data_IF_351251904169
#
_entry.id   IF_351251904169
#
_cell.length_a   1.000
_cell.length_b   1.000
_cell.length_c   1.000
_cell.angle_alpha   90.00
_cell.angle_beta   90.00
_cell.angle_gamma   90.00
#
_symmetry.space_group_name_H-M   'P 1'
#
loop_
_entity.id
_entity.type
_entity.pdbx_description
1 polymer ?
#
# COMPACT_ATOMS: atom_id res chain seq x y z
N UNK A 1 -22.70 28.98 -39.75
CA UNK A 1 -23.22 29.92 -38.63
C UNK A 1 -24.20 29.26 -37.82
N UNK A 2 -24.83 28.52 -36.20
CA UNK A 2 -23.32 29.17 -35.81
C UNK A 2 -23.52 27.34 -34.77
N UNK A 3 -22.53 27.20 -34.09
CA UNK A 3 -21.71 26.92 -32.35
C UNK A 3 -22.96 26.87 -31.43
N UNK A 4 -22.96 25.74 -31.23
CA UNK A 4 -21.92 24.74 -30.33
C UNK A 4 -22.20 26.09 -28.87
N UNK A 5 -23.29 25.37 -28.01
CA UNK A 5 -23.04 25.93 -26.38
C UNK A 5 -23.06 24.49 -25.82
N UNK A 6 -21.86 25.15 -25.11
CA UNK A 6 -21.21 24.14 -24.02
C UNK A 6 -22.13 23.62 -22.61
N UNK A 7 -22.14 22.43 -22.00
CA UNK A 7 -22.25 21.79 -20.92
C UNK A 7 -21.52 23.01 -19.70
N UNK A 8 -22.30 23.75 -19.18
CA UNK A 8 -21.78 24.00 -17.88
C UNK A 8 -22.13 23.24 -17.01
N UNK A 9 -21.23 22.29 -16.26
CA UNK A 9 -21.45 21.67 -14.63
C UNK A 9 -21.50 22.89 -13.87
N UNK A 10 -22.29 23.17 -12.96
CA UNK A 10 -22.47 23.96 -12.04
C UNK A 10 -21.70 23.26 -11.15
N UNK A 11 -19.55 23.01 -11.11
CA UNK A 11 -19.55 23.03 -9.61
C UNK A 11 -19.53 24.28 -8.27
N UNK A 12 -20.54 24.10 -8.06
CA UNK A 12 -20.36 25.36 -6.66
C UNK A 12 -20.72 24.66 -5.75
N UNK A 13 -19.64 24.00 -5.55
CA UNK A 13 -19.62 23.50 -4.07
C UNK A 13 -17.55 24.41 -3.55
N UNK A 14 -18.20 25.59 -3.69
CA UNK A 14 -17.43 26.84 -2.63
C UNK A 14 -17.86 26.62 -1.38
N UNK A 15 -17.59 25.92 -0.23
CA UNK A 15 -17.71 25.60 0.99
C UNK A 15 -17.02 26.68 2.50
N UNK A 16 -16.50 27.50 1.46
CA UNK A 16 -16.16 28.64 2.28
C UNK A 16 -16.87 30.04 1.38
N UNK A 17 -17.64 30.14 1.91
CA UNK A 17 -18.83 31.47 2.08
C UNK A 17 -18.14 32.40 2.36
N UNK A 18 -17.50 33.52 1.87
CA UNK A 18 -16.83 34.59 2.28
C UNK A 18 -18.15 35.51 2.97
N UNK A 19 -17.81 35.40 4.35
CA UNK A 19 -18.71 36.15 5.47
C UNK A 19 -18.22 38.00 4.65
N UNK A 20 -19.00 38.30 3.60
CA UNK A 20 -18.89 39.66 3.00
C UNK A 20 -20.18 40.13 3.59
N UNK A 21 -19.96 41.53 5.05
CA UNK A 21 -20.81 41.78 5.69
C UNK A 21 -21.77 42.47 4.68
N UNK A 22 -23.05 42.32 4.19
CA UNK A 22 -24.00 42.91 2.93
C UNK A 22 -24.22 44.33 4.02
N UNK A 23 -23.37 45.23 3.11
CA UNK A 23 -23.44 47.13 3.90
C UNK A 23 -24.72 47.21 3.27
N UNK A 24 -25.90 47.32 4.27
CA UNK A 24 -26.89 48.44 3.97
C UNK A 24 -27.05 49.23 4.22
N UNK A 25 -26.83 50.50 2.69
CA UNK A 25 -27.11 51.82 2.84
C UNK A 25 -28.37 52.42 3.73
N UNK A 26 -27.96 52.76 5.01
CA UNK A 26 -29.04 54.05 5.12
C UNK A 26 -27.65 55.35 6.57
N UNK A 27 -27.62 56.42 5.43
CA UNK A 27 -26.99 57.41 6.17
C UNK A 27 -27.48 58.08 7.77
N UNK A 28 -26.64 59.47 8.27
CA UNK A 28 -25.87 59.37 9.36
C UNK A 28 -26.28 60.00 10.40
N UNK A 29 -26.22 59.07 11.44
CA UNK A 29 -26.89 59.75 12.96
C UNK A 29 -24.92 60.33 13.90
N UNK A 30 -24.85 61.19 13.59
CA UNK A 30 -24.67 62.39 14.85
C UNK A 30 -23.39 61.61 15.96
N UNK A 31 -22.28 61.63 15.78
CA UNK A 31 -21.45 62.36 17.18
C UNK A 31 -21.70 61.51 18.01
N UNK A 32 -20.88 60.39 18.27
CA UNK A 32 -20.88 60.04 19.88
C UNK A 32 -19.26 59.24 19.78
N UNK A 33 -18.91 59.64 21.16
CA UNK A 33 -17.40 59.96 21.31
C UNK A 33 -16.65 59.15 20.97
N UNK A 34 -15.44 58.79 20.60
CA UNK A 34 -14.20 58.77 20.64
C UNK A 34 -13.62 57.62 22.24
N UNK A 35 -14.19 56.23 22.44
CA UNK A 35 -13.22 55.47 23.34
C UNK A 35 -14.56 54.15 23.25
N UNK A 36 -14.50 53.05 22.01
CA UNK A 36 -14.38 52.00 23.01
C UNK A 36 -13.77 52.07 23.89
N UNK A 37 -13.98 51.82 25.32
CA UNK A 37 -13.14 51.46 26.32
C UNK A 37 -12.13 50.56 26.31
N UNK A 38 -10.84 51.14 26.10
CA UNK A 38 -9.66 49.66 26.46
C UNK A 38 -10.19 48.11 26.42
N UNK A 39 -10.87 48.36 27.52
CA UNK A 39 -11.48 46.86 28.52
C UNK A 39 -12.55 46.28 26.82
N UNK A 40 -13.33 47.20 26.73
CA UNK A 40 -14.26 46.71 25.76
C UNK A 40 -13.56 46.47 24.41
N UNK A 41 -12.71 46.61 23.79
CA UNK A 41 -11.77 46.03 22.57
C UNK A 41 -10.81 44.97 23.39
N UNK A 42 -10.02 45.18 24.33
CA UNK A 42 -9.50 44.00 24.75
C UNK A 42 -10.63 42.95 25.19
N UNK A 43 -11.71 42.98 25.31
CA UNK A 43 -12.86 41.52 25.65
C UNK A 43 -12.92 41.07 24.28
N UNK A 44 -13.04 42.24 23.51
CA UNK A 44 -13.91 41.68 21.94
C UNK A 44 -12.44 41.02 21.17
N UNK A 45 -11.26 41.00 21.41
CA UNK A 45 -9.83 40.52 20.88
C UNK A 45 -9.29 39.26 22.03
N UNK A 46 -10.40 39.13 23.25
CA UNK A 46 -10.11 38.14 23.64
C UNK A 46 -10.60 36.74 22.99
N UNK A 47 -11.99 37.37 23.21
CA UNK A 47 -13.54 36.50 22.72
C UNK A 47 -12.84 35.96 21.09
N UNK A 48 -12.26 36.60 20.50
CA UNK A 48 -12.41 36.13 19.08
C UNK A 48 -10.65 35.07 19.30
N UNK A 49 -9.76 35.61 20.39
CA UNK A 49 -8.76 34.61 20.28
C UNK A 49 -8.98 33.28 21.20
N UNK A 50 -9.75 33.24 21.65
CA UNK A 50 -10.32 32.05 22.30
C UNK A 50 -11.29 31.32 21.04
N UNK A 51 -12.13 31.83 20.51
CA UNK A 51 -12.66 31.10 20.08
C UNK A 51 -11.61 30.83 18.71
N UNK A 52 -10.97 31.26 18.38
CA UNK A 52 -10.10 30.78 17.28
C UNK A 52 -9.22 29.54 17.56
N UNK A 53 -8.62 29.67 19.16
CA UNK A 53 -7.65 28.47 19.88
C UNK A 53 -8.91 27.17 20.11
N UNK A 54 -10.19 27.21 20.55
CA UNK A 54 -11.28 26.50 20.04
C UNK A 54 -11.45 25.62 19.38
N UNK A 55 -11.68 26.57 18.19
CA UNK A 55 -11.99 26.21 16.60
C UNK A 55 -10.73 25.14 16.36
N UNK A 56 -9.54 25.90 16.60
CA UNK A 56 -8.82 25.11 15.88
C UNK A 56 -8.14 23.75 16.60
N UNK A 57 -8.34 24.00 18.24
CA UNK A 57 -8.07 22.67 18.94
C UNK A 57 -9.36 21.86 18.86
N UNK A 58 -10.68 22.10 18.24
CA UNK A 58 -11.39 20.86 18.38
C UNK A 58 -10.68 20.50 16.78
N UNK A 59 -10.80 21.27 15.47
CA UNK A 59 -10.13 20.36 14.50
C UNK A 59 -8.98 19.86 14.41
N UNK A 60 -8.16 20.15 15.46
CA UNK A 60 -7.00 19.33 15.45
C UNK A 60 -6.96 18.18 16.41
N UNK A 61 -7.86 18.46 17.22
CA UNK A 61 -8.51 16.85 18.27
C UNK A 61 -9.20 15.81 16.84
N UNK A 62 -9.95 16.41 16.06
CA UNK A 62 -10.66 15.58 15.33
C UNK A 62 -9.30 14.89 13.96
N UNK A 63 -8.71 15.57 14.19
CA UNK A 63 -7.62 15.13 12.79
C UNK A 63 -7.00 14.24 14.02
N UNK A 64 -6.30 14.30 14.85
CA UNK A 64 -5.18 13.76 15.19
C UNK A 64 -6.00 12.43 16.28
N UNK A 65 -7.43 12.33 16.24
CA UNK A 65 -8.61 11.04 16.47
C UNK A 65 -8.21 10.19 14.96
N UNK A 66 -8.21 11.30 14.11
CA UNK A 66 -8.42 10.28 12.99
C UNK A 66 -7.48 9.76 12.45
N UNK A 67 -6.28 10.24 12.79
CA UNK A 67 -4.84 10.34 11.97
C UNK A 67 -4.31 8.37 13.52
N UNK A 68 -4.63 8.70 14.93
CA UNK A 68 -4.36 8.07 15.60
C UNK A 68 -4.94 6.64 14.85
N UNK A 69 -6.37 6.56 14.69
CA UNK A 69 -7.12 5.67 14.32
C UNK A 69 -6.26 5.02 13.28
N UNK A 70 -6.23 5.15 12.33
CA UNK A 70 -5.69 5.15 10.60
C UNK A 70 -3.87 4.21 10.85
N UNK A 71 -3.61 4.71 11.64
CA UNK A 71 -2.07 4.74 12.28
C UNK A 71 -2.31 3.57 12.95
N UNK A 72 -3.25 2.98 13.79
CA UNK A 72 -3.12 1.76 14.53
C UNK A 72 -3.43 0.35 13.39
N UNK A 73 -4.59 0.49 12.25
CA UNK A 73 -4.56 -0.31 11.53
C UNK A 73 -3.24 -0.47 10.57
N UNK A 74 -2.71 0.82 10.18
CA UNK A 74 -1.61 0.89 9.59
C UNK A 74 -0.71 -0.02 9.90
N UNK A 75 -0.14 -0.08 10.97
CA UNK A 75 0.24 -0.80 11.91
C UNK A 75 0.65 -1.66 12.00
N UNK A 76 -0.91 -2.59 12.28
CA UNK A 76 -1.15 -3.64 12.34
C UNK A 76 -1.03 -4.91 11.06
N UNK A 77 -1.85 -3.85 9.73
CA UNK A 77 -1.71 -4.68 8.44
C UNK A 77 0.25 -4.32 8.11
N UNK A 78 0.98 -3.68 8.64
CA UNK A 78 2.71 -3.32 8.66
C UNK A 78 3.07 -4.90 8.91
N UNK A 79 2.96 -5.05 10.33
CA UNK A 79 3.27 -6.22 11.10
C UNK A 79 3.10 -7.41 10.58
N UNK A 80 1.98 -7.31 10.03
CA UNK A 80 1.52 -8.85 9.47
C UNK A 80 2.11 -8.96 8.08
N UNK A 81 2.37 -7.99 7.05
CA UNK A 81 3.13 -7.65 6.02
C UNK A 81 3.97 -8.11 5.50
N UNK A 82 5.20 -7.10 6.64
CA UNK A 82 6.17 -6.90 6.29
C UNK A 82 7.15 -8.02 6.80
N UNK A 83 7.20 -8.61 7.13
CA UNK A 83 7.96 -10.25 7.08
C UNK A 83 7.89 -10.83 6.06
N UNK A 84 6.58 -11.24 5.43
CA UNK A 84 6.35 -12.09 4.06
C UNK A 84 7.30 -11.38 2.98
N UNK A 85 6.61 -9.37 2.99
CA UNK A 85 7.40 -9.12 1.95
C UNK A 85 9.14 -9.15 1.55
N UNK A 86 9.54 -9.59 3.31
CA UNK A 86 11.00 -9.40 3.56
C UNK A 86 11.51 -10.70 3.14
N UNK A 87 11.02 -11.82 3.06
CA UNK A 87 11.12 -13.29 2.91
C UNK A 87 10.91 -13.39 1.35
N UNK A 88 9.85 -12.83 0.83
CA UNK A 88 9.71 -12.89 -1.06
C UNK A 88 10.46 -12.23 -1.59
N UNK A 89 10.79 -11.12 -0.72
CA UNK A 89 11.92 -10.10 -1.27
C UNK A 89 13.33 -10.42 -1.50
N UNK A 90 13.90 -11.48 -0.10
CA UNK A 90 15.25 -11.75 -0.29
C UNK A 90 15.19 -12.99 -1.14
N UNK A 91 14.19 -13.85 -1.47
CA UNK A 91 14.22 -15.11 -2.25
C UNK A 91 14.50 -14.72 -3.86
N UNK A 92 13.75 -13.48 -3.95
CA UNK A 92 13.72 -12.78 -5.39
C UNK A 92 15.05 -12.29 -5.89
N UNK A 93 15.54 -11.67 -4.76
CA UNK A 93 17.00 -11.33 -4.63
C UNK A 93 18.21 -12.15 -4.62
N UNK A 94 18.00 -13.09 -3.98
CA UNK A 94 18.98 -14.18 -4.39
C UNK A 94 18.75 -14.83 -5.54
N UNK A 95 17.91 -15.45 -5.71
CA UNK A 95 17.90 -16.35 -7.01
C UNK A 95 18.14 -15.24 -8.03
N UNK A 96 17.77 -14.19 -8.14
CA UNK A 96 17.95 -13.07 -9.61
C UNK A 96 19.67 -12.71 -9.65
N UNK A 97 20.11 -12.26 -8.37
CA UNK A 97 21.37 -12.26 -8.21
C UNK A 97 22.87 -13.32 -8.65
N UNK A 98 22.07 -14.63 -8.24
CA UNK A 98 22.80 -15.77 -8.55
C UNK A 98 22.79 -16.61 -10.33
N UNK A 99 21.69 -15.78 -10.59
CA UNK A 99 20.99 -16.22 -12.05
C UNK A 99 22.14 -14.93 -12.77
N UNK A 100 21.99 -13.99 -12.30
CA UNK A 100 22.85 -12.72 -12.96
C UNK A 100 24.74 -12.94 -12.90
N UNK A 101 24.55 -13.75 -11.90
CA UNK A 101 26.53 -13.79 -11.65
C UNK A 101 26.87 -15.10 -12.77
N UNK A 102 25.78 -16.44 -12.57
CA UNK A 102 25.80 -17.24 -13.96
C UNK A 102 26.10 -16.73 -15.60
N UNK A 103 24.95 -16.00 -15.82
CA UNK A 103 24.77 -15.47 -16.98
C UNK A 103 25.34 -13.94 -17.16
N UNK A 104 25.73 -13.19 -16.75
CA UNK A 104 26.47 -12.38 -17.05
C UNK A 104 27.68 -12.34 -16.60
N UNK A 105 29.21 -12.30 -17.80
CA UNK A 105 30.38 -12.76 -17.44
C UNK A 105 30.12 -11.02 -17.30
N UNK A 106 30.83 -10.81 -15.57
CA UNK A 106 31.19 -9.38 -14.79
C UNK A 106 32.97 -9.86 -14.71
N UNK A 107 33.85 -8.52 -14.77
CA UNK A 107 34.97 -8.51 -14.52
C UNK A 107 35.14 -8.21 -12.73
N UNK A 108 33.92 -8.12 -11.93
CA UNK A 108 33.89 -8.51 -10.80
C UNK A 108 33.12 -9.38 -10.11
N UNK A 109 32.33 -10.14 -10.94
CA UNK A 109 31.47 -11.67 -10.76
C UNK A 109 32.95 -12.42 -11.06
N UNK A 110 33.61 -12.44 -12.31
CA UNK A 110 35.00 -13.08 -11.97
C UNK A 110 35.83 -12.93 -11.31
N UNK A 111 36.20 -12.17 -10.35
CA UNK A 111 36.94 -11.63 -9.31
C UNK A 111 36.91 -12.34 -7.99
N UNK A 112 35.41 -12.37 -7.66
CA UNK A 112 34.79 -12.54 -6.32
C UNK A 112 34.27 -13.67 -6.14
N UNK A 113 33.50 -14.13 -6.62
CA UNK A 113 32.88 -15.41 -7.15
C UNK A 113 33.42 -16.25 -8.10
N UNK A 114 34.43 -16.40 -9.12
CA UNK A 114 35.08 -16.80 -10.36
C UNK A 114 35.56 -18.32 -9.56
N UNK A 115 36.20 -18.71 -8.44
CA UNK A 115 36.79 -19.50 -8.23
C UNK A 115 35.72 -20.43 -7.64
N UNK A 116 34.44 -20.21 -7.44
CA UNK A 116 33.05 -20.81 -6.76
C UNK A 116 32.33 -21.25 -8.19
N UNK A 117 32.24 -20.97 -9.37
CA UNK A 117 31.58 -20.51 -10.39
C UNK A 117 32.33 -21.71 -11.45
N UNK A 118 33.52 -21.58 -11.33
CA UNK A 118 34.76 -22.78 -12.17
C UNK A 118 34.71 -23.92 -11.78
N UNK A 119 34.25 -23.81 -9.96
CA UNK A 119 35.04 -24.97 -9.77
C UNK A 119 33.84 -26.27 -9.95
N UNK A 120 32.65 -25.67 -10.43
CA UNK A 120 31.11 -26.58 -10.85
C UNK A 120 31.27 -27.00 -12.43
N UNK A 121 31.08 -28.15 -12.34
CA UNK A 121 31.02 -28.62 -13.75
C UNK A 121 30.38 -27.83 -14.89
N UNK A 122 30.39 -27.69 -16.13
CA UNK A 122 29.44 -26.43 -17.06
C UNK A 122 28.25 -27.19 -16.91
N UNK A 123 27.61 -28.05 -17.25
CA UNK A 123 26.51 -29.23 -17.33
C UNK A 123 25.51 -28.70 -16.06
N UNK A 124 26.34 -29.14 -15.10
CA UNK A 124 25.62 -28.51 -13.95
C UNK A 124 25.38 -27.44 -13.59
N UNK A 125 26.02 -26.53 -13.91
CA UNK A 125 25.79 -24.88 -14.51
C UNK A 125 24.59 -24.67 -15.43
N UNK A 126 24.65 -25.49 -16.41
CA UNK A 126 23.86 -24.72 -17.42
C UNK A 126 22.05 -25.25 -16.67
N UNK A 127 22.02 -26.33 -15.61
CA UNK A 127 20.66 -26.81 -15.45
C UNK A 127 20.67 -26.06 -13.88
N UNK A 128 21.50 -25.33 -13.63
CA UNK A 128 20.75 -24.36 -12.22
C UNK A 128 20.50 -23.37 -12.72
N UNK A 129 20.98 -22.31 -14.01
CA UNK A 129 20.68 -21.78 -14.87
C UNK A 129 19.09 -21.98 -15.43
N UNK A 130 18.89 -22.86 -15.84
CA UNK A 130 17.13 -23.18 -16.12
C UNK A 130 16.47 -23.27 -14.70
N UNK A 131 16.81 -23.73 -13.79
CA UNK A 131 16.08 -23.80 -12.09
C UNK A 131 15.82 -22.24 -11.96
N UNK A 132 17.04 -21.64 -11.92
CA UNK A 132 16.99 -20.27 -11.53
C UNK A 132 15.77 -19.11 -12.06
N UNK A 133 16.18 -19.27 -13.94
CA UNK A 133 15.01 -18.88 -14.69
C UNK A 133 13.72 -19.46 -14.01
N UNK A 134 13.19 -20.56 -13.92
CA UNK A 134 11.90 -21.07 -13.33
C UNK A 134 11.55 -20.53 -12.20
N UNK A 135 12.49 -20.43 -11.37
CA UNK A 135 11.81 -20.24 -9.83
C UNK A 135 12.23 -18.20 -9.66
N UNK A 136 12.91 -17.45 -10.44
CA UNK A 136 12.54 -16.12 -10.96
C UNK A 136 11.23 -15.79 -11.51
N UNK A 137 10.20 -16.40 -12.33
CA UNK A 137 9.21 -16.71 -13.07
C UNK A 137 8.03 -17.01 -12.18
N UNK A 138 8.34 -18.51 -11.13
CA UNK A 138 7.62 -18.51 -9.93
C UNK A 138 7.44 -17.52 -9.15
N UNK A 139 8.40 -16.90 -8.47
CA UNK A 139 9.07 -16.09 -7.52
C UNK A 139 7.81 -15.08 -7.75
N UNK A 140 8.24 -14.15 -9.65
CA UNK A 140 7.11 -12.59 -10.03
C UNK A 140 6.01 -13.41 -9.78
N UNK A 141 5.51 -14.60 -10.08
CA UNK A 141 3.57 -14.85 -10.27
C UNK A 141 3.27 -14.64 -8.95
N UNK A 142 3.94 -14.56 -7.72
CA UNK A 142 3.33 -14.32 -6.64
C UNK A 142 3.50 -13.64 -6.11
N UNK A 143 2.12 -12.98 -5.75
CA UNK A 143 1.61 -11.34 -5.56
C UNK A 143 1.71 -11.46 -3.85
N UNK A 144 1.25 -10.10 -3.34
CA UNK A 144 1.08 -10.03 -1.66
C UNK A 144 -0.50 -11.03 -1.67
N UNK A 145 -1.39 -10.63 -1.98
CA UNK A 145 -2.41 -11.56 -1.68
C UNK A 145 -2.69 -12.86 -1.95
N UNK A 146 -1.68 -13.86 -2.53
CA UNK A 146 -1.78 -15.44 -2.46
C UNK A 146 -0.77 -15.41 -1.15
N UNK A 147 0.14 -14.46 -0.70
CA UNK A 147 0.88 -15.21 0.50
C UNK A 147 1.17 -14.68 1.52
N UNK A 148 -0.28 -13.38 1.77
CA UNK A 148 -0.48 -13.09 2.98
C UNK A 148 -1.40 -13.82 3.74
N UNK A 149 -1.87 -14.14 4.41
CA UNK A 149 -3.19 -15.13 5.30
C UNK A 149 -4.57 -13.80 4.97
N UNK A 150 -5.41 -14.54 4.68
CA UNK A 150 -6.97 -14.06 4.24
C UNK A 150 -6.98 -13.66 6.07
N UNK A 151 -7.46 -12.28 5.34
CA UNK A 151 -8.14 -11.54 6.73
C UNK A 151 -9.49 -12.22 7.13
N UNK A 152 -10.02 -12.88 8.24
CA UNK A 152 -11.12 -12.93 8.74
C UNK A 152 -11.98 -12.11 8.95
N UNK A 153 -11.41 -10.91 9.54
CA UNK A 153 -11.94 -9.89 10.23
C UNK A 153 -12.26 -8.94 8.80
N UNK A 154 -11.60 -8.30 8.23
CA UNK A 154 -11.56 -8.04 7.29
C UNK A 154 -12.92 -8.26 6.12
N UNK A 155 -12.66 -10.01 5.69
CA UNK A 155 -13.68 -10.29 5.11
C UNK A 155 -15.35 -10.15 5.71
N UNK A 156 -15.30 -10.64 7.05
CA UNK A 156 -16.55 -10.50 8.04
C UNK A 156 -16.67 -9.54 7.82
N UNK A 157 -16.41 -8.26 7.96
CA UNK A 157 -16.82 -6.91 7.97
C UNK A 157 -17.47 -6.27 6.19
N UNK A 158 -16.50 -6.92 5.84
CA UNK A 158 -17.36 -6.55 4.79
C UNK A 158 -18.33 -7.29 3.91
N UNK A 159 -18.86 -8.68 4.77
CA UNK A 159 -20.00 -9.21 4.44
C UNK A 159 -20.96 -8.83 5.16
N UNK A 160 -20.65 -7.90 6.70
CA UNK A 160 -21.51 -7.57 7.29
C UNK A 160 -22.15 -6.05 6.82
N UNK A 161 -21.33 -5.16 5.85
CA UNK A 161 -21.32 -3.94 5.48
C UNK A 161 -21.60 -3.82 3.88
N UNK A 162 -21.63 -5.00 3.82
CA UNK A 162 -22.43 -5.26 2.00
C UNK A 162 -23.48 -4.34 1.55
N UNK A 163 -24.15 -3.53 2.32
CA UNK A 163 -25.64 -2.73 1.75
C UNK A 163 -25.24 -1.50 2.52
N UNK A 164 -23.84 -1.02 3.22
CA UNK A 164 -24.04 0.10 3.95
C UNK A 164 -22.49 1.16 2.93
N UNK A 165 -22.89 1.34 1.56
CA UNK A 165 -22.10 2.16 1.08
C UNK A 165 -20.49 2.32 0.88
N UNK A 166 -20.46 1.16 0.42
CA UNK A 166 -19.09 1.14 0.21
C UNK A 166 -18.92 1.79 -1.61
N UNK A 167 -17.88 2.80 -1.69
CA UNK A 167 -17.74 3.62 -2.50
C UNK A 167 -17.04 2.69 -3.86
N UNK A 168 -18.28 3.11 -4.57
CA UNK A 168 -18.40 2.96 -6.04
C UNK A 168 -17.04 2.18 -6.96
N UNK A 169 -16.52 3.21 -6.84
CA UNK A 169 -14.75 2.88 -6.99
C UNK A 169 -13.92 0.96 -6.63
N UNK A 170 -14.82 1.18 -5.16
CA UNK A 170 -14.24 0.18 -4.40
C UNK A 170 -14.89 -1.42 -5.33
N UNK A 171 -16.40 -1.23 -5.34
CA UNK A 171 -17.09 -2.08 -6.32
C UNK A 171 -16.67 -2.23 -7.42
N UNK A 172 -16.91 -1.26 -7.97
CA UNK A 172 -15.75 -1.74 -9.58
C UNK A 172 -14.79 -2.44 -9.28
N UNK A 173 -13.49 -1.57 -8.73
CA UNK A 173 -12.47 -2.82 -8.68
C UNK A 173 -12.37 -4.31 -8.23
N UNK A 174 -13.51 -4.23 -7.10
CA UNK A 174 -14.06 -6.00 -6.77
C UNK A 174 -14.40 -6.48 -7.98
N UNK A 175 -15.73 -5.91 -8.72
CA UNK A 175 -16.33 -6.40 -9.99
C UNK A 175 -15.37 -7.01 -11.17
N UNK A 176 -14.48 -6.34 -11.21
CA UNK A 176 -13.27 -6.63 -12.32
C UNK A 176 -12.58 -7.59 -12.04
N UNK A 177 -11.89 -7.77 -10.64
CA UNK A 177 -11.16 -9.24 -10.00
C UNK A 177 -11.85 -9.79 -10.03
N UNK A 178 -13.17 -9.85 -9.50
CA UNK A 178 -14.35 -11.35 -9.46
C UNK A 178 -14.61 -11.59 -11.42
N UNK A 179 -14.53 -10.70 -12.40
CA UNK A 179 -14.89 -11.30 -13.53
C UNK A 179 -13.48 -11.67 -13.97
N UNK A 180 -12.59 -11.02 -13.43
CA UNK A 180 -11.30 -12.27 -14.13
C UNK A 180 -10.91 -13.21 -13.46
N UNK A 181 -11.44 -13.27 -12.10
CA UNK A 181 -11.39 -14.79 -11.26
C UNK A 181 -12.20 -15.37 -12.04
N UNK A 182 -13.48 -14.81 -12.20
CA UNK A 182 -14.78 -16.13 -13.43
C UNK A 182 -13.64 -16.44 -14.66
N UNK A 183 -12.98 -15.56 -15.21
CA UNK A 183 -12.71 -15.30 -16.68
C UNK A 183 -11.29 -16.72 -16.52
N UNK A 184 -10.86 -16.63 -14.98
CA UNK A 184 -9.51 -17.66 -14.89
C UNK A 184 -9.81 -18.74 -14.18
N UNK A 185 -10.90 -18.67 -13.69
CA UNK A 185 -11.64 -19.81 -12.98
C UNK A 185 -12.57 -21.01 -13.32
N UNK A 186 -12.92 -20.96 -14.60
CA UNK A 186 -13.41 -22.17 -15.80
C UNK A 186 -12.82 -23.49 -15.27
N UNK A 187 -12.20 -23.69 -14.24
CA UNK A 187 -11.32 -25.16 -13.70
C UNK A 187 -11.52 -25.14 -12.30
N UNK A 188 -11.77 -24.90 -11.55
CA UNK A 188 -11.84 -25.97 -10.27
C UNK A 188 -12.16 -24.61 -9.20
N UNK A 189 -13.80 -25.21 -8.25
CA UNK A 189 -14.31 -24.32 -6.93
C UNK A 189 -13.44 -24.97 -6.49
N UNK A 190 -12.86 -24.55 -5.09
CA UNK A 190 -12.35 -24.44 -3.66
C UNK A 190 -12.01 -23.57 -3.79
N UNK A 191 -10.83 -22.45 -3.88
CA UNK A 191 -9.95 -21.38 -3.91
C UNK A 191 -9.28 -20.46 -3.02
N UNK A 192 -10.31 -19.92 -1.91
CA UNK A 192 -9.57 -18.89 -0.95
C UNK A 192 -8.82 -19.55 -0.11
N UNK A 193 -9.04 -20.25 0.41
CA UNK A 193 -8.20 -20.81 1.61
C UNK A 193 -7.55 -21.66 1.30
N UNK A 194 -7.72 -22.71 -0.09
CA UNK A 194 -6.32 -23.48 -0.36
C UNK A 194 -5.23 -22.55 -1.36
N UNK A 195 -5.95 -21.64 -1.85
CA UNK A 195 -5.07 -19.99 -2.12
C UNK A 195 -3.96 -19.64 -1.35
N UNK A 196 -4.24 -19.64 0.01
CA UNK A 196 -3.33 -19.20 1.00
C UNK A 196 -2.57 -19.87 1.46
N UNK A 197 -3.44 -21.23 1.42
CA UNK A 197 -1.83 -22.66 1.83
C UNK A 197 -1.13 -22.95 0.88
N UNK A 198 -1.79 -22.64 -0.70
CA UNK A 198 -1.06 -22.78 -1.17
C UNK A 198 -0.37 -21.78 -1.83
N UNK A 199 -0.03 -20.15 -1.84
CA UNK A 199 0.73 -19.57 -1.72
C UNK A 199 2.16 -19.52 -0.70
N UNK A 200 1.61 -19.94 0.25
CA UNK A 200 2.77 -19.82 1.48
C UNK A 200 3.70 -21.40 1.62
N UNK A 201 2.67 -22.60 0.82
CA UNK A 201 3.41 -24.01 0.28
C UNK A 201 4.10 -23.34 -0.95
N UNK A 202 3.87 -22.66 -1.99
CA UNK A 202 4.39 -22.07 -3.07
C UNK A 202 6.05 -21.85 -2.58
N UNK A 203 5.82 -20.74 -1.70
CA UNK A 203 6.77 -20.04 -1.08
C UNK A 203 8.29 -21.09 -0.46
N UNK A 204 7.47 -22.14 0.29
CA UNK A 204 8.27 -23.01 0.96
C UNK A 204 9.00 -23.81 -0.07
N UNK A 205 8.46 -24.05 -1.08
CA UNK A 205 8.61 -24.75 -2.37
C UNK A 205 9.88 -24.36 -3.30
N UNK A 206 9.69 -23.02 -3.40
CA UNK A 206 10.56 -21.97 -4.04
C UNK A 206 12.21 -22.15 -3.05
N UNK A 207 11.57 -21.91 -1.88
CA UNK A 207 13.06 -21.82 -0.92
C UNK A 207 13.45 -23.11 -1.22
N UNK A 208 13.26 -24.11 -1.07
CA UNK A 208 13.87 -25.66 -0.93
C UNK A 208 14.05 -25.64 -2.21
N UNK A 209 14.02 -25.58 -3.61
CA UNK A 209 14.48 -25.66 -4.79
C UNK A 209 15.77 -24.59 -4.63
N UNK A 210 15.83 -23.39 -4.00
CA UNK A 210 16.66 -22.46 -4.27
C UNK A 210 17.73 -22.76 -3.42
N UNK A 211 17.21 -23.46 -2.23
CA UNK A 211 18.20 -24.18 -1.50
C UNK A 211 19.39 -25.52 -1.91
N UNK A 212 18.61 -25.99 -2.62
CA UNK A 212 19.04 -27.06 -3.32
C UNK A 212 19.90 -26.82 -4.18
N UNK A 213 19.94 -25.48 -5.77
CA UNK A 213 20.70 -24.78 -6.23
C UNK A 213 21.72 -24.30 -5.27
N UNK A 214 21.73 -23.86 -4.11
CA UNK A 214 22.99 -23.12 -3.56
C UNK A 214 24.07 -23.81 -2.76
N UNK A 215 23.39 -25.15 -2.66
CA UNK A 215 24.11 -26.37 -2.14
C UNK A 215 25.12 -26.71 -2.83
N UNK A 216 24.35 -26.89 -4.34
CA UNK A 216 25.32 -26.95 -5.74
C UNK A 216 26.75 -26.09 -5.28
N UNK A 217 26.62 -25.10 -5.20
CA UNK A 217 27.40 -24.34 -5.03
C UNK A 217 28.22 -23.87 -3.68
N UNK A 218 28.22 -24.62 -3.14
CA UNK A 218 28.46 -24.46 -1.47
C UNK A 218 28.24 -23.33 -0.71
N UNK A 219 26.85 -22.98 -0.84
CA UNK A 219 26.54 -21.55 -0.41
C UNK A 219 25.28 -21.99 0.40
N UNK A 220 25.82 -22.64 0.79
CA UNK A 220 25.14 -23.22 2.09
C UNK A 220 24.93 -22.04 3.50
N UNK A 221 23.49 -21.28 3.71
CA UNK A 221 23.53 -21.01 4.89
C UNK A 221 23.10 -19.42 4.42
N UNK A 222 23.62 -19.54 3.29
CA UNK A 222 23.14 -17.97 2.52
C UNK A 222 21.64 -17.55 2.80
N UNK A 223 20.33 -18.64 3.08
CA UNK A 223 19.40 -18.02 2.84
C UNK A 223 19.08 -17.51 4.92
N UNK A 224 18.16 -16.84 5.18
CA UNK A 224 17.90 -16.34 6.58
C UNK A 224 16.84 -17.26 7.17
N UNK A 225 16.74 -17.62 8.13
CA UNK A 225 16.42 -18.82 9.20
C UNK A 225 14.51 -17.79 8.67
N UNK A 226 13.59 -19.14 8.44
CA UNK A 226 12.03 -18.53 8.64
C UNK A 226 11.93 -17.83 10.16
N UNK A 227 11.88 -16.57 10.34
CA UNK A 227 11.52 -16.03 11.35
C UNK A 227 10.37 -16.39 11.52
N UNK A 228 9.70 -17.42 12.39
CA UNK A 228 8.13 -17.50 12.83
C UNK A 228 8.32 -16.22 13.61
N UNK A 229 7.20 -15.57 12.95
CA UNK A 229 6.43 -14.07 13.84
C UNK A 229 5.26 -14.76 14.19
#
# INVERSE_FOLDING_TARGET
>A
MSIGADAQMLDDDSVWHDDEPSGSSAAPAALAPLAASSGQISQQEWDKLSSRYSDAGYRDGITAGKNARLQAGFDQGFALAAPYARELGTLRGIAATLLSLLTVPSANATRHAGAVLSAVPPETKERAVAELRELVTALGRLDAVKVLPVDEEAEQHAREHEDEGISEVMRERREMREMEALMSGLGGSSVAEKDAQSGQHAVAECRRRLEDVLRVFGLEGALPAVERF
#
